data_IF_988371705678
#
_entry.id   IF_988371705678
#
_cell.length_a   1.000
_cell.length_b   1.000
_cell.length_c   1.000
_cell.angle_alpha   90.00
_cell.angle_beta   90.00
_cell.angle_gamma   90.00
#
_symmetry.space_group_name_H-M   'P 1'
#
loop_
_entity.id
_entity.type
_entity.pdbx_description
1 polymer ?
#
# COMPACT_ATOMS: atom_id res chain seq x y z
N UNK A 1 -43.70 -6.94 41.02
CA UNK A 1 -42.98 -6.50 39.92
C UNK A 1 -41.69 -6.74 39.18
N UNK A 2 -41.41 -7.08 37.73
CA UNK A 2 -39.70 -7.87 37.63
C UNK A 2 -39.33 -7.12 37.07
N UNK A 3 -37.85 -6.73 37.46
CA UNK A 3 -36.42 -5.31 37.18
C UNK A 3 -35.80 -6.39 36.03
N UNK A 4 -35.73 -6.04 35.06
CA UNK A 4 -35.40 -5.79 33.97
C UNK A 4 -33.87 -5.36 33.49
N UNK A 5 -32.67 -6.23 34.07
CA UNK A 5 -31.05 -5.72 34.19
C UNK A 5 -30.51 -5.65 32.72
N UNK A 6 -30.75 -4.57 32.03
CA UNK A 6 -30.37 -4.37 30.73
C UNK A 6 -28.68 -4.73 30.75
N UNK A 7 -28.08 -5.21 31.00
CA UNK A 7 -26.84 -4.97 30.47
C UNK A 7 -25.83 -4.36 29.35
N UNK A 8 -25.61 -3.14 29.33
CA UNK A 8 -24.78 -2.83 28.69
C UNK A 8 -23.72 -3.12 28.12
N UNK A 9 -23.40 -3.97 27.19
CA UNK A 9 -22.28 -4.76 27.21
C UNK A 9 -21.98 -3.44 26.17
N UNK A 10 -20.57 -3.02 26.38
CA UNK A 10 -19.99 -1.94 26.10
C UNK A 10 -18.76 -2.55 25.22
N UNK A 11 -18.94 -3.32 23.97
CA UNK A 11 -18.32 -4.05 22.83
C UNK A 11 -17.29 -2.40 22.29
N UNK A 12 -16.16 -2.49 23.38
CA UNK A 12 -15.48 -1.71 22.57
C UNK A 12 -14.40 -2.30 21.81
N UNK A 13 -15.11 -2.00 20.64
CA UNK A 13 -14.29 -2.32 19.29
C UNK A 13 -13.00 -1.46 19.34
N UNK A 14 -11.97 -2.91 19.73
CA UNK A 14 -10.26 -2.27 19.75
C UNK A 14 -9.78 -1.76 18.18
N UNK A 15 -10.67 -0.52 17.83
CA UNK A 15 -9.71 0.49 16.79
C UNK A 15 -8.19 0.04 16.93
N UNK A 16 -7.83 -1.16 16.24
CA UNK A 16 -6.30 -1.16 16.27
C UNK A 16 -5.85 0.14 15.31
N UNK A 17 -5.22 1.28 16.40
CA UNK A 17 -5.05 2.72 15.55
C UNK A 17 -3.23 2.04 15.66
N UNK A 18 -2.60 1.85 14.61
CA UNK A 18 -1.47 1.69 14.57
C UNK A 18 -0.90 0.67 13.53
N UNK A 19 -1.54 0.41 13.00
CA UNK A 19 -1.09 -1.23 11.63
C UNK A 19 -0.33 -1.13 10.80
N UNK A 20 0.65 -1.50 10.88
CA UNK A 20 1.56 -1.05 9.85
C UNK A 20 1.76 -2.59 8.91
N UNK A 21 1.47 -2.34 7.55
CA UNK A 21 1.88 -3.44 6.61
C UNK A 21 2.53 -3.68 6.03
N UNK A 22 3.84 -5.20 5.98
CA UNK A 22 4.69 -4.57 5.59
C UNK A 22 4.63 -6.14 4.25
N UNK A 23 5.34 -5.59 3.20
CA UNK A 23 5.09 -6.54 1.68
C UNK A 23 6.64 -6.28 1.27
N UNK A 24 6.79 -8.25 0.95
CA UNK A 24 8.41 -8.42 0.12
C UNK A 24 7.60 -8.92 -1.30
N UNK A 25 8.16 -7.78 -2.84
CA UNK A 25 7.84 -8.01 -3.76
C UNK A 25 8.88 -8.59 -4.50
N UNK A 26 8.72 -9.28 -5.88
CA UNK A 26 9.64 -9.76 -6.83
C UNK A 26 8.75 -9.88 -8.62
N UNK A 27 9.59 -9.23 -9.31
CA UNK A 27 8.67 -8.97 -10.57
C UNK A 27 9.50 -10.69 -11.25
N UNK A 28 9.42 -10.49 -12.80
CA UNK A 28 9.53 -11.52 -13.22
C UNK A 28 11.08 -11.80 -13.73
N UNK A 29 12.03 -10.78 -13.19
CA UNK A 29 12.88 -10.51 -13.64
C UNK A 29 14.27 -10.06 -12.79
N UNK A 30 13.89 -10.73 -11.38
CA UNK A 30 14.38 -10.83 -9.97
C UNK A 30 14.53 -9.67 -9.43
N UNK A 31 13.61 -8.77 -9.81
CA UNK A 31 13.75 -6.86 -9.13
C UNK A 31 13.08 -7.50 -7.75
N UNK A 32 13.51 -6.89 -6.78
CA UNK A 32 12.71 -7.25 -5.63
C UNK A 32 12.26 -5.92 -5.48
N UNK A 33 11.14 -5.60 -4.22
CA UNK A 33 11.34 -4.43 -3.93
C UNK A 33 10.25 -4.80 -2.53
N UNK A 34 10.80 -3.96 -1.34
CA UNK A 34 9.80 -4.12 0.15
C UNK A 34 9.59 -3.07 0.32
N UNK A 35 8.23 -2.86 0.96
CA UNK A 35 7.95 -1.56 1.58
C UNK A 35 6.75 -1.66 2.67
N UNK A 36 6.64 -0.82 3.61
CA UNK A 36 5.50 -0.61 4.69
C UNK A 36 5.24 0.33 4.76
N UNK A 37 3.31 -0.04 4.87
CA UNK A 37 2.24 1.04 5.17
C UNK A 37 2.04 1.35 6.52
N UNK A 38 2.56 2.69 6.51
CA UNK A 38 2.09 2.86 7.89
C UNK A 38 0.78 3.65 8.21
N UNK A 39 -0.19 3.05 8.18
CA UNK A 39 -1.90 3.58 8.17
C UNK A 39 -2.09 5.16 9.15
N UNK A 40 -1.01 4.88 10.41
CA UNK A 40 -0.85 6.02 11.22
C UNK A 40 -0.47 7.19 10.94
N UNK A 41 0.67 6.83 10.29
CA UNK A 41 1.46 8.03 9.57
C UNK A 41 0.83 8.30 8.16
N UNK A 42 0.27 7.57 7.66
CA UNK A 42 0.20 7.61 6.24
C UNK A 42 1.10 7.78 5.79
N UNK A 43 2.35 7.19 5.84
CA UNK A 43 3.54 6.71 5.09
C UNK A 43 3.86 5.55 4.60
N UNK A 44 4.38 5.51 2.81
CA UNK A 44 4.69 4.12 2.74
C UNK A 44 6.61 4.58 2.71
N UNK A 45 7.11 3.22 3.33
CA UNK A 45 8.39 3.11 3.96
C UNK A 45 8.86 1.82 2.78
N UNK A 46 9.63 2.63 1.52
CA UNK A 46 10.44 1.61 0.93
C UNK A 46 11.81 1.47 1.20
N UNK A 47 12.10 0.09 1.08
CA UNK A 47 13.18 -0.47 1.20
C UNK A 47 13.92 -1.56 0.03
N UNK A 48 14.76 -1.61 -0.51
CA UNK A 48 15.64 -3.04 -0.68
C UNK A 48 14.71 -2.88 -2.56
N UNK A 49 15.06 -1.48 -2.73
CA UNK A 49 14.71 -1.63 -4.03
C UNK A 49 15.63 -2.21 -5.31
N UNK A 50 15.76 -2.90 -6.15
CA UNK A 50 16.80 -3.31 -6.97
C UNK A 50 16.08 -2.63 -8.38
N UNK A 51 14.80 -2.62 -8.65
CA UNK A 51 14.47 -2.43 -9.67
C UNK A 51 15.18 -0.70 -10.32
N UNK A 52 15.22 0.00 -9.28
CA UNK A 52 15.51 1.52 -9.41
C UNK A 52 16.87 2.12 -9.38
N UNK A 53 17.83 1.26 -10.02
CA UNK A 53 19.02 0.82 -9.96
C UNK A 53 19.86 2.19 -9.96
N UNK A 54 19.48 3.02 -10.62
CA UNK A 54 19.71 4.65 -10.40
C UNK A 54 19.01 5.61 -9.89
N UNK A 55 17.85 5.22 -9.18
CA UNK A 55 17.12 5.78 -8.33
C UNK A 55 17.29 5.63 -7.23
N UNK A 56 18.05 6.78 -6.37
CA UNK A 56 18.29 6.97 -4.94
C UNK A 56 17.17 7.30 -4.49
N UNK A 57 16.11 7.30 -4.73
CA UNK A 57 14.35 7.54 -4.74
C UNK A 57 14.06 6.75 -4.04
N UNK A 58 13.08 7.11 -3.28
CA UNK A 58 12.08 6.24 -1.91
C UNK A 58 12.22 5.78 -0.52
N UNK A 59 13.34 6.06 -0.12
CA UNK A 59 13.69 5.84 1.21
C UNK A 59 12.34 5.96 2.09
N UNK A 60 11.90 7.76 2.27
CA UNK A 60 10.41 7.54 2.92
C UNK A 60 9.70 8.53 1.93
N UNK A 61 8.25 7.90 1.45
CA UNK A 61 7.58 8.79 0.79
C UNK A 61 6.58 8.98 1.49
N UNK A 62 6.05 10.59 1.73
CA UNK A 62 5.07 10.58 2.47
C UNK A 62 3.78 10.11 1.46
N UNK A 63 2.36 9.25 2.10
CA UNK A 63 1.73 9.49 1.24
C UNK A 63 0.96 10.35 0.95
N UNK A 64 1.37 10.66 -0.58
CA UNK A 64 1.26 11.92 -1.43
C UNK A 64 -0.47 12.04 -1.80
N UNK A 65 -1.39 11.71 -0.40
CA UNK A 65 -2.58 12.20 -0.43
C UNK A 65 -3.29 12.30 -1.44
N UNK A 66 -3.85 10.22 -1.58
CA UNK A 66 -5.40 10.25 -2.20
C UNK A 66 -4.96 8.48 -1.63
N UNK A 67 -5.72 7.80 -0.70
CA UNK A 67 -5.80 6.74 -0.52
C UNK A 67 -7.11 6.40 -1.04
N UNK A 68 -7.14 6.77 -2.61
CA UNK A 68 -8.59 6.52 -3.33
C UNK A 68 -8.93 4.96 -3.62
N UNK A 69 -10.31 4.37 -2.27
CA UNK A 69 -10.99 3.05 -2.40
C UNK A 69 -11.54 2.92 -4.08
N UNK A 70 -11.21 2.02 -4.59
CA UNK A 70 -12.39 2.01 -5.65
C UNK A 70 -12.51 0.87 -6.04
N UNK A 71 -13.59 0.81 -6.97
CA UNK A 71 -14.57 -0.27 -7.18
C UNK A 71 -14.34 -0.59 -8.28
N UNK A 72 -13.53 -1.98 -8.63
CA UNK A 72 -13.29 -3.22 -9.96
C UNK A 72 -13.65 -4.37 -9.63
N UNK A 73 -15.12 -4.48 -11.03
CA UNK A 73 -15.63 -6.11 -10.71
C UNK A 73 -16.74 -6.19 -9.13
N UNK A 74 -17.14 -4.99 -8.65
CA UNK A 74 -17.62 -5.26 -7.75
C UNK A 74 -17.16 -5.48 -6.43
N UNK A 75 -15.54 -5.03 -6.60
CA UNK A 75 -14.73 -6.01 -5.23
C UNK A 75 -14.07 -4.34 -4.75
N UNK A 76 -14.23 -3.96 -3.52
CA UNK A 76 -13.30 -2.71 -2.91
C UNK A 76 -12.09 -3.05 -2.80
N UNK A 77 -10.88 -2.05 -4.18
CA UNK A 77 -9.58 -2.35 -3.61
C UNK A 77 -8.98 -0.55 -3.30
N UNK A 78 -7.95 -0.66 -2.75
CA UNK A 78 -7.06 -0.14 -2.23
C UNK A 78 -6.17 0.69 -3.46
N UNK A 79 -6.35 1.99 -4.08
CA UNK A 79 -5.21 2.20 -5.32
C UNK A 79 -4.62 3.84 -4.37
N UNK A 80 -2.97 3.76 -4.66
CA UNK A 80 -2.39 4.62 -3.51
C UNK A 80 -1.59 4.78 -4.20
N UNK A 81 -1.60 6.49 -4.48
CA UNK A 81 -0.78 7.37 -5.00
C UNK A 81 0.02 8.51 -4.40
N UNK A 82 1.48 8.60 -5.07
CA UNK A 82 2.76 9.19 -3.99
C UNK A 82 2.85 9.70 -5.34
N UNK A 83 3.68 11.14 -4.86
CA UNK A 83 4.71 11.94 -5.99
C UNK A 83 6.00 11.97 -5.19
N UNK A 84 7.42 12.16 -5.98
CA UNK A 84 8.28 12.60 -5.20
C UNK A 84 9.14 13.64 -6.51
N UNK A 85 9.32 14.97 -5.13
CA UNK A 85 9.97 15.86 -6.16
C UNK A 85 11.54 15.83 -5.99
N UNK A 86 11.98 15.71 -7.26
CA UNK A 86 13.34 16.02 -7.52
C UNK A 86 13.60 16.29 -8.61
N UNK A 87 13.57 18.08 -9.47
CA UNK A 87 13.86 18.79 -10.41
C UNK A 87 12.44 18.44 -11.83
N UNK A 88 11.57 17.16 -11.24
CA UNK A 88 10.49 17.30 -12.16
C UNK A 88 9.30 16.31 -11.54
N UNK A 89 8.17 16.35 -11.09
CA UNK A 89 7.71 15.70 -10.45
C UNK A 89 7.61 14.12 -11.21
N UNK A 90 7.50 12.94 -10.31
CA UNK A 90 7.56 11.80 -10.94
C UNK A 90 6.26 11.22 -9.63
N UNK A 91 5.39 10.91 -10.50
CA UNK A 91 3.82 10.29 -9.92
C UNK A 91 4.12 8.42 -9.79
N UNK A 92 3.82 8.15 -9.08
CA UNK A 92 3.53 6.64 -8.72
C UNK A 92 2.31 6.22 -8.63
N UNK A 93 1.77 5.24 -8.84
CA UNK A 93 0.50 4.76 -8.39
C UNK A 93 0.40 3.44 -8.38
N UNK A 94 0.33 2.89 -6.94
CA UNK A 94 0.21 1.60 -6.27
C UNK A 94 -1.08 0.73 -6.27
N UNK A 95 -1.74 0.08 -7.02
CA UNK A 95 -3.06 -0.53 -7.08
C UNK A 95 -2.77 -2.28 -6.79
N UNK A 96 -3.66 -2.11 -5.43
CA UNK A 96 -3.92 -3.16 -4.84
C UNK A 96 -5.16 -4.06 -5.06
N UNK A 97 -4.97 -5.48 -5.23
CA UNK A 97 -6.56 -6.54 -5.54
C UNK A 97 -7.55 -6.65 -4.46
N UNK A 98 -7.40 -5.97 -3.13
CA UNK A 98 -7.91 -5.58 -2.36
C UNK A 98 -7.82 -4.78 -1.43
N UNK A 99 -8.39 -4.70 -0.45
CA UNK A 99 -7.97 -3.22 0.47
C UNK A 99 -7.04 -4.14 1.34
N UNK A 100 -5.72 -3.20 1.62
CA UNK A 100 -4.63 -3.45 2.22
C UNK A 100 -4.85 -3.68 3.47
N UNK A 101 -5.84 -3.78 4.78
CA UNK A 101 -6.22 -4.25 5.84
C UNK A 101 -6.52 -5.78 5.68
N UNK A 102 -7.55 -5.94 4.22
CA UNK A 102 -7.42 -7.38 4.34
C UNK A 102 -6.90 -8.66 4.07
N UNK A 103 -5.42 -8.45 3.60
CA UNK A 103 -4.39 -9.00 3.01
C UNK A 103 -4.17 -10.09 4.97
N UNK A 104 -3.99 -11.67 4.61
CA UNK A 104 -3.41 -12.09 5.96
C UNK A 104 -2.04 -12.09 5.74
N UNK A 105 -1.38 -12.42 6.84
CA UNK A 105 -0.09 -12.89 6.95
C UNK A 105 0.59 -14.10 6.47
N UNK A 106 1.44 -14.13 5.29
CA UNK A 106 1.67 -14.99 4.65
C UNK A 106 0.66 -15.21 2.79
N UNK A 107 0.16 -14.10 2.88
CA UNK A 107 -0.99 -13.91 1.69
C UNK A 107 0.08 -13.69 0.15
N UNK A 108 0.18 -14.10 -0.26
CA UNK A 108 0.46 -13.67 -2.07
C UNK A 108 -0.70 -12.96 -2.55
N UNK A 109 0.13 -11.87 -3.28
CA UNK A 109 -0.91 -10.78 -3.99
C UNK A 109 -0.40 -10.33 -5.10
N UNK A 110 -1.02 -10.19 -6.39
CA UNK A 110 -0.29 -8.97 -6.86
C UNK A 110 -0.02 -7.68 -7.00
N UNK A 111 0.74 -6.79 -6.81
CA UNK A 111 0.56 -5.20 -6.87
C UNK A 111 1.19 -4.96 -7.87
N UNK A 112 -0.17 -3.58 -8.81
CA UNK A 112 0.54 -2.57 -9.84
C UNK A 112 1.54 -1.50 -9.75
N UNK A 113 2.74 -1.44 -10.13
CA UNK A 113 2.76 -0.10 -10.14
C UNK A 113 3.20 0.34 -11.65
N UNK A 114 2.75 1.73 -11.39
CA UNK A 114 2.55 2.43 -12.73
C UNK A 114 3.45 3.80 -12.05
N UNK A 115 4.46 4.60 -13.23
CA UNK A 115 5.41 5.26 -13.06
C UNK A 115 5.43 6.53 -14.28
N UNK A 116 5.65 7.43 -13.56
CA UNK A 116 5.37 8.66 -14.76
C UNK A 116 6.65 9.88 -14.11
N UNK A 117 7.61 9.79 -15.06
CA UNK A 117 8.60 10.82 -14.66
C UNK A 117 8.09 12.49 -15.46
N UNK A 118 7.04 12.55 -16.27
CA UNK A 118 6.85 13.73 -17.02
C UNK A 118 7.84 14.30 -17.85
N UNK A 119 8.69 13.60 -17.74
CA UNK A 119 9.71 14.14 -18.79
C UNK A 119 10.09 13.04 -20.09
N UNK A 120 8.95 12.06 -20.24
CA UNK A 120 8.91 11.00 -21.37
C UNK A 120 9.23 9.24 -21.05
N UNK A 121 9.70 9.27 -19.95
CA UNK A 121 10.27 7.75 -19.34
C UNK A 121 8.76 7.69 -18.58
N UNK A 122 7.90 6.57 -18.90
CA UNK A 122 6.79 5.81 -18.31
C UNK A 122 6.64 4.44 -17.88
N UNK A 123 6.14 3.81 -17.40
CA UNK A 123 5.89 2.08 -16.88
C UNK A 123 4.52 2.02 -16.48
N UNK A 124 3.69 1.67 -17.21
CA UNK A 124 2.22 1.23 -16.76
C UNK A 124 2.14 0.19 -16.41
N UNK A 125 1.40 -0.40 -15.14
CA UNK A 125 1.07 -1.47 -15.08
C UNK A 125 2.22 -2.75 -14.66
N UNK A 126 3.23 -2.51 -14.27
CA UNK A 126 4.54 -3.55 -13.19
C UNK A 126 3.85 -4.32 -12.51
N UNK A 127 4.09 -5.47 -13.09
CA UNK A 127 3.46 -6.45 -12.17
C UNK A 127 4.72 -6.89 -10.97
N UNK A 128 4.48 -7.00 -9.50
CA UNK A 128 4.93 -7.90 -9.02
C UNK A 128 4.40 -8.67 -7.94
N UNK A 129 4.99 -9.66 -7.60
CA UNK A 129 4.32 -10.68 -6.96
C UNK A 129 4.69 -10.34 -5.37
N UNK A 130 3.52 -10.12 -4.22
CA UNK A 130 3.75 -9.59 -3.52
C UNK A 130 3.61 -10.83 -2.28
N UNK A 131 4.33 -10.92 -0.98
CA UNK A 131 3.55 -11.67 -0.18
C UNK A 131 3.78 -10.60 1.31
N UNK A 132 2.67 -10.49 2.12
CA UNK A 132 2.39 -9.70 3.58
C UNK A 132 3.40 -10.76 3.96
N UNK A 133 4.57 -9.94 5.03
CA UNK A 133 5.34 -10.97 5.90
C UNK A 133 4.97 -10.35 7.42
N UNK A 134 4.29 -9.22 7.59
CA UNK A 134 3.76 -8.37 8.61
C UNK A 134 2.39 -7.49 8.68
#
# INVERSE_FOLDING_TARGET
MKKLLIGLSLIISQFSFGQSYYFECEDAYAATMKFEIHADRNVIEFSDISYFRDAQILKDLPFGMKKTSIMENGSKMDLIDFSYDWYYTADYTLKFSKQVHEYQVNEVTFLYLTFDDHDGASVENLIFKCTRIR
#
